data_IF_923917406765
#
_entry.id   IF_923917406765
#
_cell.length_a   1.000
_cell.length_b   1.000
_cell.length_c   1.000
_cell.angle_alpha   90.00
_cell.angle_beta   90.00
_cell.angle_gamma   90.00
#
_symmetry.space_group_name_H-M   'P 1'
#
loop_
_entity.id
_entity.type
_entity.pdbx_description
1 polymer ?
#
# COMPACT_ATOMS: atom_id res chain seq x y z
N UNK A 1 3.29 0.24 -12.59
CA UNK A 1 2.31 -0.67 -13.52
C UNK A 1 1.06 -0.57 -13.85
N UNK A 2 0.57 -0.16 -12.35
CA UNK A 2 -1.72 0.37 -12.69
C UNK A 2 -1.24 1.63 -13.34
N UNK A 3 -0.22 2.32 -12.43
CA UNK A 3 -1.08 4.16 -13.13
C UNK A 3 0.85 4.25 -13.64
N UNK A 4 0.77 4.15 -15.11
CA UNK A 4 1.82 4.31 -15.86
C UNK A 4 2.13 5.89 -16.00
N UNK A 5 1.15 6.82 -16.20
CA UNK A 5 1.13 7.96 -15.85
C UNK A 5 0.27 8.92 -15.15
N UNK A 6 0.42 10.25 -14.77
CA UNK A 6 -0.07 10.49 -13.57
C UNK A 6 -1.65 10.38 -13.54
N UNK A 7 -2.52 9.98 -13.01
CA UNK A 7 -3.96 9.39 -13.09
C UNK A 7 -4.72 8.87 -14.17
N UNK A 8 -4.17 8.29 -14.75
CA UNK A 8 -4.33 7.25 -16.08
C UNK A 8 -3.95 5.88 -15.26
N UNK A 9 -5.03 4.82 -14.96
CA UNK A 9 -4.95 3.24 -14.48
C UNK A 9 -4.98 2.30 -15.57
N UNK A 10 -4.23 1.52 -15.65
CA UNK A 10 -4.37 0.11 -16.10
C UNK A 10 -4.69 -0.94 -15.06
N UNK A 11 -5.38 -1.83 -15.39
CA UNK A 11 -6.28 -3.04 -14.42
C UNK A 11 -6.54 -3.99 -15.28
N UNK A 12 -6.21 -3.62 -16.27
CA UNK A 12 -6.95 -4.67 -17.54
C UNK A 12 -5.52 -6.35 -17.96
N UNK A 13 -6.10 -7.03 -18.51
CA UNK A 13 -5.27 -8.13 -19.16
C UNK A 13 -4.72 -8.63 -17.44
N UNK A 14 -3.35 -8.80 -17.44
CA UNK A 14 -2.42 -9.24 -16.86
C UNK A 14 -2.28 -8.34 -15.33
N UNK A 15 -2.58 -6.88 -15.45
CA UNK A 15 -2.85 -6.22 -14.08
C UNK A 15 -4.59 -5.96 -13.63
N UNK A 16 -5.28 -7.33 -14.17
CA UNK A 16 -6.32 -6.90 -13.24
C UNK A 16 -6.59 -7.49 -12.00
N UNK A 17 -6.53 -7.18 -11.19
CA UNK A 17 -6.10 -7.13 -9.59
C UNK A 17 -6.90 -7.90 -9.19
N UNK A 18 -8.61 -7.07 -9.45
CA UNK A 18 -10.01 -7.65 -8.78
C UNK A 18 -10.12 -9.09 -9.58
N UNK A 19 -9.91 -9.11 -10.47
CA UNK A 19 -10.06 -10.65 -11.32
C UNK A 19 -8.92 -11.39 -10.64
N UNK A 20 -7.76 -11.09 -10.20
CA UNK A 20 -7.06 -12.32 -9.81
C UNK A 20 -7.40 -12.73 -8.29
N UNK A 21 -7.92 -11.13 -7.27
CA UNK A 21 -8.44 -11.63 -6.23
C UNK A 21 -9.77 -12.66 -6.26
N UNK A 22 -10.41 -12.31 -7.04
CA UNK A 22 -11.99 -13.16 -7.24
C UNK A 22 -11.50 -14.74 -7.81
N UNK A 23 -10.62 -14.60 -8.20
CA UNK A 23 -10.28 -15.96 -8.41
C UNK A 23 -9.45 -16.91 -7.41
N UNK A 24 -8.70 -16.13 -6.70
CA UNK A 24 -8.07 -16.61 -5.28
C UNK A 24 -9.32 -16.93 -4.35
N UNK A 25 -10.51 -16.40 -4.52
CA UNK A 25 -11.79 -16.47 -3.59
C UNK A 25 -12.63 -17.99 -4.19
N UNK A 26 -12.57 -18.07 -5.22
CA UNK A 26 -13.07 -19.13 -6.33
C UNK A 26 -12.31 -20.43 -5.68
N UNK A 27 -11.15 -20.67 -5.61
CA UNK A 27 -10.60 -21.53 -5.27
C UNK A 27 -10.67 -21.64 -3.92
N UNK A 28 -11.41 -21.02 -3.14
CA UNK A 28 -11.04 -20.94 -1.42
C UNK A 28 -10.04 -20.35 -0.60
N UNK A 29 -9.15 -20.07 -1.12
CA UNK A 29 -8.28 -19.11 -0.22
C UNK A 29 -8.30 -17.86 0.11
N UNK A 30 -7.68 -17.37 1.22
CA UNK A 30 -7.27 -16.40 1.45
C UNK A 30 -6.34 -15.13 0.74
N UNK A 31 -6.36 -14.13 0.65
CA UNK A 31 -5.03 -13.29 0.55
C UNK A 31 -4.75 -11.93 1.38
N UNK A 32 -3.56 -11.95 1.51
CA UNK A 32 -2.90 -11.13 2.54
C UNK A 32 -2.17 -10.09 1.22
N UNK A 33 -3.39 -8.95 0.72
CA UNK A 33 -2.85 -7.89 0.04
C UNK A 33 -1.97 -6.93 0.46
N UNK A 34 -0.76 -6.80 -0.13
CA UNK A 34 0.50 -6.20 0.18
C UNK A 34 0.33 -4.89 -1.09
N UNK A 35 0.09 -3.88 -0.30
CA UNK A 35 -0.03 -2.65 -1.36
C UNK A 35 0.78 -1.97 -1.87
N UNK A 36 1.30 -1.52 -0.55
CA UNK A 36 2.89 -1.30 -1.01
C UNK A 36 2.65 0.81 -0.54
N UNK A 37 2.97 1.50 -0.92
CA UNK A 37 3.35 1.88 -2.26
C UNK A 37 4.77 1.73 -2.63
N UNK A 38 5.44 1.12 -1.99
CA UNK A 38 7.13 0.82 -1.61
C UNK A 38 6.20 -0.47 -2.07
N UNK A 39 7.10 -2.05 -2.16
CA UNK A 39 7.33 -3.14 -2.36
C UNK A 39 8.42 -3.61 -2.52
N UNK A 40 9.47 -2.91 -3.11
CA UNK A 40 10.60 -3.67 -3.22
C UNK A 40 10.40 -4.68 -4.68
N UNK A 41 10.29 -6.01 -4.22
CA UNK A 41 9.88 -7.11 -5.04
C UNK A 41 10.62 -7.13 -6.00
N UNK A 42 12.21 -7.03 -5.99
CA UNK A 42 13.30 -7.09 -7.44
C UNK A 42 12.54 -6.48 -8.36
N UNK A 43 11.55 -5.55 -8.21
CA UNK A 43 10.74 -5.31 -9.60
C UNK A 43 11.22 -3.51 -9.97
N UNK A 44 11.16 -3.07 -10.71
CA UNK A 44 11.83 -1.77 -11.64
C UNK A 44 11.36 -0.60 -10.51
N UNK A 45 12.09 -0.20 -10.30
CA UNK A 45 12.03 1.11 -8.94
C UNK A 45 11.03 0.84 -8.19
N UNK A 46 11.19 -0.27 -7.36
CA UNK A 46 10.65 -0.51 -6.13
C UNK A 46 8.93 -0.53 -6.26
N UNK A 47 8.42 -0.66 -7.50
CA UNK A 47 7.22 -0.73 -7.84
C UNK A 47 6.31 1.17 -7.91
N UNK A 48 7.22 2.12 -7.53
CA UNK A 48 7.01 3.24 -7.72
C UNK A 48 7.28 3.66 -9.28
N UNK A 49 6.08 4.15 -9.69
CA UNK A 49 5.75 4.97 -11.47
C UNK A 49 7.47 5.92 -11.48
N UNK A 50 7.98 6.22 -12.29
CA UNK A 50 9.43 7.16 -12.77
C UNK A 50 8.44 8.35 -12.45
N UNK A 51 7.11 8.71 -13.15
CA UNK A 51 6.50 9.77 -13.34
C UNK A 51 7.03 10.41 -11.88
N UNK A 52 6.63 9.86 -10.83
CA UNK A 52 6.77 10.24 -9.64
C UNK A 52 7.99 10.74 -8.95
N UNK A 53 9.08 10.61 -9.19
CA UNK A 53 10.62 11.40 -9.37
C UNK A 53 10.13 12.70 -9.74
N UNK A 54 9.13 13.21 -10.38
CA UNK A 54 9.71 14.46 -10.92
C UNK A 54 8.87 15.55 -10.47
N UNK A 55 7.60 14.81 -9.64
CA UNK A 55 7.08 15.80 -9.15
C UNK A 55 7.97 16.99 -8.46
N UNK A 56 7.73 17.57 -8.64
CA UNK A 56 7.79 19.23 -7.83
C UNK A 56 8.39 19.10 -6.15
N UNK A 57 9.62 19.00 -5.55
CA UNK A 57 9.85 18.98 -3.94
C UNK A 57 9.81 17.77 -3.60
N UNK A 58 9.84 16.65 -4.37
CA UNK A 58 9.00 15.15 -3.64
C UNK A 58 10.54 14.41 -3.32
N UNK A 59 10.31 13.67 -2.14
CA UNK A 59 11.35 13.06 -1.62
C UNK A 59 10.49 11.62 -1.20
N UNK A 60 11.15 10.41 -1.28
CA UNK A 60 10.14 9.56 -1.08
C UNK A 60 10.32 8.71 -0.34
N UNK A 61 9.59 7.88 0.46
CA UNK A 61 9.66 7.21 1.76
C UNK A 61 10.30 8.15 2.84
N UNK A 62 9.95 8.87 3.57
CA UNK A 62 10.21 10.13 4.07
C UNK A 62 8.67 11.00 4.16
N UNK A 63 9.25 11.83 5.47
CA UNK A 63 7.68 12.56 6.24
C UNK A 63 7.84 13.75 4.53
N UNK A 64 7.38 13.58 3.92
CA UNK A 64 7.16 14.48 2.24
C UNK A 64 5.80 14.76 1.78
N UNK A 65 5.76 15.89 2.17
CA UNK A 65 3.74 16.43 1.77
C UNK A 65 3.77 15.41 0.11
N UNK A 66 4.33 16.06 -0.81
CA UNK A 66 4.11 15.60 -2.28
C UNK A 66 3.99 13.93 -2.45
N UNK A 67 5.36 13.28 -1.66
CA UNK A 67 5.12 11.93 -1.60
C UNK A 67 3.93 11.23 -0.69
N UNK A 68 3.65 11.71 0.64
CA UNK A 68 2.67 11.31 0.84
C UNK A 68 1.09 11.31 0.33
N UNK A 69 0.88 12.21 -0.36
CA UNK A 69 -0.32 12.74 -1.06
C UNK A 69 -0.36 11.81 -2.42
N UNK A 70 0.85 11.44 -2.94
CA UNK A 70 0.82 10.44 -4.24
C UNK A 70 0.54 9.10 -3.48
N UNK A 71 1.12 8.70 -2.61
CA UNK A 71 1.14 7.33 -1.32
C UNK A 71 -0.50 7.40 -1.25
N UNK A 72 -1.06 8.00 -0.28
CA UNK A 72 -2.50 8.01 -0.04
C UNK A 72 -3.21 8.11 -1.34
N UNK A 73 -3.52 9.04 -2.09
CA UNK A 73 -4.11 8.88 -3.09
C UNK A 73 -4.24 7.44 -4.40
N UNK A 74 -2.77 6.74 -3.88
CA UNK A 74 -3.16 5.72 -4.19
C UNK A 74 -3.30 4.26 -3.96
N UNK A 75 -3.04 4.40 -2.66
CA UNK A 75 -3.89 3.59 -1.35
C UNK A 75 -5.10 3.41 -1.48
N UNK A 76 -5.66 4.44 -1.28
CA UNK A 76 -7.18 4.82 -1.10
C UNK A 76 -7.71 4.02 -2.79
N UNK A 77 -7.13 4.61 -3.48
CA UNK A 77 -7.64 3.80 -4.85
C UNK A 77 -8.10 2.27 -5.13
N UNK A 78 -6.94 1.61 -4.12
CA UNK A 78 -6.63 0.16 -3.93
C UNK A 78 -7.91 0.21 -3.23
N UNK A 79 -8.04 0.76 -1.83
CA UNK A 79 -8.71 -0.20 -1.35
C UNK A 79 -10.34 0.54 -1.73
N UNK A 80 -10.51 1.37 -1.95
CA UNK A 80 -11.91 1.59 -2.62
C UNK A 80 -12.22 0.77 -3.60
N UNK A 81 -11.42 0.67 -4.21
CA UNK A 81 -11.55 -0.20 -5.04
C UNK A 81 -11.81 -2.12 -5.30
N UNK A 82 -10.92 -2.49 -3.71
CA UNK A 82 -11.65 -4.12 -3.29
C UNK A 82 -12.82 -3.51 -2.01
N UNK A 83 -12.94 -2.56 -1.57
CA UNK A 83 -14.57 -2.42 -0.75
C UNK A 83 -15.87 -2.80 -2.09
N UNK A 84 -15.61 -1.77 -3.25
CA UNK A 84 -16.15 -1.73 -3.98
C UNK A 84 -17.00 -2.84 -4.93
N UNK A 85 -15.99 -4.20 -4.42
CA UNK A 85 -15.80 -5.61 -4.98
C UNK A 85 -16.19 -6.32 -3.84
N UNK A 86 -16.55 -5.82 -2.57
CA UNK A 86 -17.09 -6.98 -1.61
C UNK A 86 -15.54 -7.65 -1.49
N UNK A 87 -14.49 -7.25 -1.31
CA UNK A 87 -13.15 -8.21 -1.28
C UNK A 87 -12.77 -8.64 -0.28
N UNK A 88 -12.88 -7.44 1.03
CA UNK A 88 -12.34 -7.75 2.18
C UNK A 88 -13.33 -9.14 3.00
N UNK A 89 -12.47 -9.47 3.98
CA UNK A 89 -12.39 -10.95 5.07
C UNK A 89 -14.52 -9.75 5.17
N UNK A 90 -13.87 -8.61 5.96
CA UNK A 90 -15.19 -8.00 6.74
C UNK A 90 -16.52 -7.67 5.89
N UNK A 91 -16.46 -8.11 4.94
CA UNK A 91 -17.45 -7.64 3.43
C UNK A 91 -17.49 -9.59 2.77
N UNK A 92 -17.27 -10.48 3.82
CA UNK A 92 -17.64 -11.83 2.66
C UNK A 92 -16.30 -12.04 1.70
N UNK A 93 -15.59 -11.12 1.61
CA UNK A 93 -14.67 -11.23 0.86
C UNK A 93 -12.96 -12.25 0.97
N UNK A 94 -12.18 -12.52 0.25
CA UNK A 94 -11.02 -13.41 0.49
C UNK A 94 -10.25 -12.42 1.50
N UNK A 95 -9.74 -11.19 1.25
CA UNK A 95 -8.63 -10.52 1.29
C UNK A 95 -8.64 -10.41 2.97
N UNK A 96 -7.74 -11.06 4.02
CA UNK A 96 -7.77 -10.92 5.25
C UNK A 96 -6.67 -10.14 6.28
N UNK A 97 -5.87 -9.86 5.50
CA UNK A 97 -4.82 -8.67 5.88
C UNK A 97 -4.55 -8.11 4.69
N UNK A 98 -3.91 -6.52 5.30
CA UNK A 98 -3.17 -6.16 3.85
C UNK A 98 -2.00 -4.98 4.81
N UNK A 99 -0.94 -5.10 3.79
CA UNK A 99 0.35 -4.03 3.87
C UNK A 99 0.51 -2.95 3.40
N UNK A 100 0.99 -2.00 4.41
CA UNK A 100 1.11 -0.87 4.19
C UNK A 100 3.02 -0.69 4.25
N UNK A 101 3.81 0.24 3.32
CA UNK A 101 4.83 0.38 3.42
C UNK A 101 5.60 -1.50 3.25
N UNK A 102 6.75 -1.24 2.93
CA UNK A 102 7.27 -2.57 2.96
C UNK A 102 8.73 -2.36 3.54
N UNK A 103 9.33 -3.39 4.69
CA UNK A 103 10.84 -3.34 5.25
C UNK A 103 11.21 -1.77 5.20
N UNK A 104 10.20 -1.02 6.04
CA UNK A 104 10.59 0.68 5.99
C UNK A 104 11.59 0.93 7.53
N UNK A 105 11.87 -0.30 8.45
CA UNK A 105 12.40 0.07 9.63
C UNK A 105 13.85 0.43 9.55
N UNK A 106 14.37 -0.12 8.58
CA UNK A 106 15.81 0.36 8.46
C UNK A 106 16.07 1.32 7.76
N UNK A 107 15.61 2.02 7.31
CA UNK A 107 14.97 3.11 6.02
C UNK A 107 14.88 4.50 7.40
N UNK A 108 13.71 3.70 8.43
CA UNK A 108 13.41 4.84 9.37
C UNK A 108 14.10 5.05 10.24
N UNK A 109 15.33 4.53 10.70
CA UNK A 109 16.78 4.69 11.20
C UNK A 109 17.41 5.43 10.45
N UNK A 110 17.69 5.53 9.23
CA UNK A 110 18.61 6.75 8.94
C UNK A 110 17.86 7.94 8.33
N UNK A 111 16.40 8.08 8.38
CA UNK A 111 15.82 9.30 8.69
C UNK A 111 16.10 9.66 9.78
N UNK A 112 16.00 8.88 10.99
CA UNK A 112 15.96 9.71 12.35
C UNK A 112 14.15 10.27 12.24
N UNK A 113 14.09 11.39 13.13
CA UNK A 113 12.34 11.37 13.56
C UNK A 113 11.96 11.83 11.99
N UNK A 114 12.21 12.16 11.07
CA UNK A 114 11.44 12.36 9.83
C UNK A 114 10.67 10.95 9.31
N UNK A 115 11.75 9.80 9.88
CA UNK A 115 11.18 8.41 8.87
C UNK A 115 10.12 8.17 10.06
N UNK A 116 10.06 8.33 11.39
CA UNK A 116 9.07 8.13 12.47
C UNK A 116 7.81 8.72 12.11
N UNK A 117 8.04 10.12 11.80
CA UNK A 117 6.37 10.97 11.79
C UNK A 117 5.97 10.10 10.21
N UNK A 118 6.69 9.84 8.77
CA UNK A 118 6.54 9.44 7.82
C UNK A 118 5.71 7.82 8.39
N UNK A 119 6.27 6.92 8.92
CA UNK A 119 5.90 5.36 9.69
C UNK A 119 4.74 5.81 9.85
N UNK A 120 4.70 6.46 11.45
CA UNK A 120 3.06 6.54 12.30
C UNK A 120 2.08 7.71 11.15
N UNK A 121 2.55 8.30 10.08
CA UNK A 121 1.40 8.87 9.25
C UNK A 121 0.90 7.68 8.49
N UNK A 122 2.20 6.73 7.97
CA UNK A 122 1.60 5.84 6.75
C UNK A 122 0.75 4.42 7.61
N UNK A 123 0.86 4.34 9.29
CA UNK A 123 -0.13 3.24 9.52
C UNK A 123 -1.27 4.13 9.72
N UNK A 124 -1.28 5.39 10.39
CA UNK A 124 -2.40 6.13 10.78
C UNK A 124 -2.87 6.43 9.54
N UNK A 125 -2.67 6.79 8.01
CA UNK A 125 -3.43 6.42 7.11
C UNK A 125 -3.99 5.41 6.52
N UNK A 126 -3.36 4.50 6.35
CA UNK A 126 -4.09 3.08 6.38
C UNK A 126 -5.32 2.41 7.20
N UNK A 127 -4.96 2.53 8.55
CA UNK A 127 -5.69 2.30 9.66
C UNK A 127 -7.21 2.78 9.37
N UNK A 128 -6.89 4.27 8.88
CA UNK A 128 -8.01 5.35 9.06
C UNK A 128 -8.83 4.90 7.54
N UNK A 129 -8.39 4.28 6.72
CA UNK A 129 -8.61 3.61 5.51
C UNK A 129 -9.74 2.41 6.34
N UNK A 130 -10.20 2.38 7.26
CA UNK A 130 -11.21 1.23 7.61
C UNK A 130 -11.85 -0.55 6.72
N UNK A 131 -10.53 -0.90 6.82
CA UNK A 131 -11.11 -1.72 5.31
C UNK A 131 -11.44 -3.40 6.56
N UNK A 132 -11.72 -3.05 7.63
CA UNK A 132 -12.20 -4.25 8.53
C UNK A 132 -11.56 -5.18 8.88
N UNK A 133 -10.01 -5.24 8.32
CA UNK A 133 -9.13 -6.29 8.72
C UNK A 133 -7.60 -5.77 9.25
N UNK A 134 -6.85 -6.73 9.65
CA UNK A 134 -5.62 -5.91 10.15
C UNK A 134 -4.78 -5.71 8.84
N UNK A 135 -4.21 -4.78 9.77
CA UNK A 135 -2.97 -4.36 8.89
C UNK A 135 -1.62 -4.35 9.25
N UNK A 136 -0.65 -5.06 8.04
CA UNK A 136 0.30 -5.33 8.60
C UNK A 136 1.82 -4.45 8.33
N UNK A 137 2.97 -4.19 8.70
CA UNK A 137 4.15 -3.42 8.46
C UNK A 137 5.03 -4.71 8.74
N UNK A 138 6.10 -5.08 7.85
CA UNK A 138 7.32 -6.05 7.68
C UNK A 138 8.19 -5.39 7.83
N UNK A 139 9.26 -5.80 8.86
CA UNK A 139 10.55 -5.54 9.60
C UNK A 139 10.26 -4.02 10.15
N UNK A 140 9.16 -3.55 10.72
CA UNK A 140 8.65 -2.75 11.43
C UNK A 140 8.60 -2.86 12.93
N UNK A 141 9.66 -3.11 13.58
CA UNK A 141 9.80 -3.07 15.24
C UNK A 141 8.99 -1.99 16.31
N UNK A 142 8.96 -0.86 15.52
CA UNK A 142 8.31 -0.14 16.05
C UNK A 142 6.74 0.58 15.43
N UNK A 143 5.89 -0.47 14.84
CA UNK A 143 5.05 -0.39 14.49
C UNK A 143 3.75 0.03 15.18
N UNK A 144 2.89 1.15 15.03
CA UNK A 144 1.98 1.43 16.31
C UNK A 144 0.96 0.78 16.15
N UNK A 145 0.45 0.24 17.23
CA UNK A 145 -1.40 -0.08 17.26
C UNK A 145 -2.24 0.46 16.34
N UNK A 146 -3.38 -0.08 15.60
CA UNK A 146 -3.12 -1.21 15.82
C UNK A 146 -2.49 -2.57 14.84
N UNK A 147 -1.33 -1.71 13.93
CA UNK A 147 -0.71 -1.96 13.01
C UNK A 147 0.39 -3.34 13.52
N UNK A 148 0.52 -4.71 12.70
CA UNK A 148 1.00 -6.14 13.57
C UNK A 148 2.38 -5.92 12.58
N UNK A 149 3.68 -6.01 13.09
CA UNK A 149 4.82 -6.45 12.48
C UNK A 149 5.09 -7.91 12.93
#
# INVERSE_FOLDING_TARGET
>A
GHEPTPGNYNFEGRYDLVRFIKTAQKAGLFVHLRIGPYICGEWNFGGFPVWLKYVPGISFRTDNEPFKAAMQGFTEKIVGMMKSEELFASQGGPIILSQIENEYGPEEKEFGAAGKSYSDWAAKMAVGLDTGVPWVMCKQEDAPDPVVC
#
